data_IF_564582992356
#
_entry.id   IF_564582992356
#
_cell.length_a   1.000
_cell.length_b   1.000
_cell.length_c   1.000
_cell.angle_alpha   90.00
_cell.angle_beta   90.00
_cell.angle_gamma   90.00
#
_symmetry.space_group_name_H-M   'P 1'
#
loop_
_entity.id
_entity.type
_entity.pdbx_description
1 polymer ?
#
# COMPACT_ATOMS: atom_id res chain seq x y z
N UNK A 1 -9.03 -58.02 45.79
CA UNK A 1 -10.67 -57.15 45.49
C UNK A 1 -9.70 -55.74 44.98
N UNK A 2 -10.06 -55.28 43.40
CA UNK A 2 -9.38 -54.53 42.45
C UNK A 2 -10.72 -53.73 42.23
N UNK A 3 -10.66 -52.26 42.56
CA UNK A 3 -11.70 -51.33 42.67
C UNK A 3 -10.95 -50.88 41.53
N UNK A 4 -11.86 -50.97 40.45
CA UNK A 4 -11.54 -50.46 38.91
C UNK A 4 -12.50 -49.18 39.57
N UNK A 5 -11.81 -47.63 39.55
CA UNK A 5 -12.68 -46.81 39.04
C UNK A 5 -12.46 -46.05 37.62
N UNK A 6 -14.21 -46.22 37.26
CA UNK A 6 -14.58 -45.42 35.89
C UNK A 6 -14.23 -44.41 36.15
N UNK A 7 -13.31 -44.06 34.91
CA UNK A 7 -13.61 -42.24 34.15
C UNK A 7 -14.88 -41.90 33.89
N UNK A 8 -15.45 -41.33 34.10
CA UNK A 8 -16.35 -40.72 33.73
C UNK A 8 -15.95 -39.92 32.32
N UNK A 9 -16.85 -40.06 31.55
CA UNK A 9 -16.27 -39.58 30.32
C UNK A 9 -17.37 -38.28 30.39
N UNK A 10 -17.33 -37.35 30.07
CA UNK A 10 -17.58 -36.19 30.35
C UNK A 10 -17.80 -35.91 28.82
N UNK A 11 -19.62 -36.10 28.99
CA UNK A 11 -20.46 -35.83 28.01
C UNK A 11 -20.52 -34.41 27.16
N UNK A 12 -20.02 -34.35 26.21
CA UNK A 12 -20.31 -33.11 25.14
C UNK A 12 -21.47 -32.27 25.30
N UNK A 13 -21.79 -31.41 25.71
CA UNK A 13 -23.23 -30.39 26.00
C UNK A 13 -23.86 -30.87 24.51
N UNK A 14 -25.53 -30.49 24.60
CA UNK A 14 -25.80 -31.03 23.06
C UNK A 14 -25.45 -29.32 22.01
N UNK A 15 -25.40 -29.32 21.10
CA UNK A 15 -25.36 -27.90 20.21
C UNK A 15 -26.34 -26.83 20.32
N UNK A 16 -26.99 -27.34 20.72
CA UNK A 16 -28.51 -26.27 21.03
C UNK A 16 -28.00 -26.05 22.45
N UNK A 17 -26.97 -26.03 23.42
CA UNK A 17 -27.18 -25.58 24.90
C UNK A 17 -25.25 -24.32 24.28
N UNK A 18 -24.80 -25.05 23.72
CA UNK A 18 -23.67 -24.64 23.44
C UNK A 18 -23.66 -23.38 22.81
N UNK A 19 -24.80 -22.93 21.83
CA UNK A 19 -25.02 -22.09 21.22
C UNK A 19 -25.84 -21.02 21.59
N UNK A 20 -26.81 -21.50 22.84
CA UNK A 20 -27.25 -20.48 23.96
C UNK A 20 -26.21 -19.84 24.98
N UNK A 21 -25.47 -20.93 25.23
CA UNK A 21 -24.12 -20.40 26.28
C UNK A 21 -23.59 -18.98 25.25
N UNK A 22 -22.83 -19.32 23.90
CA UNK A 22 -22.60 -18.66 23.38
C UNK A 22 -23.36 -17.28 23.40
N UNK A 23 -24.59 -17.37 23.25
CA UNK A 23 -25.24 -16.21 22.56
C UNK A 23 -25.76 -15.33 24.42
N UNK A 24 -25.39 -16.18 25.41
CA UNK A 24 -25.70 -15.50 26.70
C UNK A 24 -24.20 -14.59 26.89
N UNK A 25 -23.35 -15.27 26.44
CA UNK A 25 -21.59 -14.53 26.47
C UNK A 25 -21.28 -13.39 25.09
N UNK A 26 -21.74 -13.34 24.19
CA UNK A 26 -22.09 -12.43 23.57
C UNK A 26 -22.29 -10.91 24.10
N UNK A 27 -23.76 -11.45 24.26
CA UNK A 27 -24.57 -10.32 24.88
C UNK A 27 -24.26 -9.50 26.08
N UNK A 28 -23.50 -10.25 27.13
CA UNK A 28 -21.99 -9.73 28.36
C UNK A 28 -21.49 -9.04 27.73
N UNK A 29 -20.53 -9.70 26.68
CA UNK A 29 -19.68 -8.77 26.24
C UNK A 29 -20.20 -7.01 26.12
N UNK A 30 -20.96 -7.51 24.57
CA UNK A 30 -21.45 -5.84 24.64
C UNK A 30 -22.36 -5.21 25.52
N UNK A 31 -22.66 -5.43 26.68
CA UNK A 31 -23.36 -5.29 27.54
C UNK A 31 -21.77 -4.21 28.11
N UNK A 32 -20.72 -4.76 28.13
CA UNK A 32 -19.46 -4.34 29.30
C UNK A 32 -18.68 -3.93 28.22
N UNK A 33 -18.96 -3.70 27.25
CA UNK A 33 -17.60 -3.18 26.22
C UNK A 33 -18.34 -2.18 24.81
N UNK A 34 -20.04 -2.21 24.75
CA UNK A 34 -20.14 -1.88 24.12
C UNK A 34 -20.85 -2.69 22.90
N UNK A 35 -22.14 -2.34 22.26
CA UNK A 35 -22.47 -2.87 20.85
C UNK A 35 -21.54 -2.57 19.81
N UNK A 36 -21.49 -4.02 18.89
CA UNK A 36 -20.49 -4.10 18.31
C UNK A 36 -19.08 -4.51 18.50
N UNK A 37 -18.94 -5.07 20.25
CA UNK A 37 -17.47 -5.31 20.34
C UNK A 37 -17.36 -6.70 20.14
N UNK A 38 -18.53 -7.75 19.65
CA UNK A 38 -18.27 -8.58 19.14
C UNK A 38 -19.56 -8.90 18.07
N UNK A 39 -18.99 -9.33 16.97
CA UNK A 39 -19.81 -9.93 16.07
C UNK A 39 -19.57 -11.15 15.29
N UNK A 40 -20.44 -11.82 14.54
CA UNK A 40 -20.58 -12.58 13.52
C UNK A 40 -19.53 -12.59 12.23
N UNK A 41 -18.82 -12.87 11.90
CA UNK A 41 -17.93 -12.65 10.36
C UNK A 41 -19.06 -12.62 9.12
N UNK A 42 -20.17 -13.51 9.44
CA UNK A 42 -20.81 -13.65 8.36
C UNK A 42 -22.04 -12.65 8.25
N UNK A 43 -22.50 -11.78 9.55
CA UNK A 43 -23.35 -11.06 9.75
C UNK A 43 -23.00 -9.76 8.76
N UNK A 44 -21.73 -9.18 8.91
CA UNK A 44 -21.30 -8.04 8.18
C UNK A 44 -20.39 -8.27 7.24
N UNK A 45 -20.82 -9.20 6.04
CA UNK A 45 -20.96 -9.83 4.90
C UNK A 45 -20.87 -8.23 3.51
N UNK A 46 -20.66 -7.49 4.54
CA UNK A 46 -20.75 -5.72 3.47
C UNK A 46 -19.87 -4.97 3.93
N UNK A 47 -18.56 -5.36 4.62
CA UNK A 47 -17.30 -4.29 5.10
C UNK A 47 -16.61 -4.35 3.90
N UNK A 48 -17.09 -3.63 3.18
CA UNK A 48 -16.18 -3.06 1.32
C UNK A 48 -14.96 -2.08 1.90
N UNK A 49 -13.76 -2.64 2.11
CA UNK A 49 -12.63 -1.70 2.52
C UNK A 49 -12.58 -0.49 1.31
N UNK A 50 -12.95 0.53 1.51
CA UNK A 50 -12.62 2.00 0.56
C UNK A 50 -11.64 1.71 0.18
N UNK A 51 -10.68 2.38 -0.82
CA UNK A 51 -9.67 2.36 -1.62
C UNK A 51 -9.22 4.21 -1.72
N UNK A 52 -8.52 4.35 -1.83
CA UNK A 52 -7.87 5.73 -2.52
C UNK A 52 -7.37 5.30 -3.81
N UNK A 53 -7.63 6.10 -4.94
CA UNK A 53 -6.91 4.91 -6.46
C UNK A 53 -5.39 5.89 -5.93
N UNK A 54 -4.40 5.36 -6.93
CA UNK A 54 -2.79 5.71 -6.65
C UNK A 54 -2.25 6.35 -7.85
N UNK A 55 -3.59 7.14 -8.50
CA UNK A 55 -3.05 7.60 -9.74
C UNK A 55 -2.58 7.10 -11.03
N UNK A 56 -2.22 5.04 -10.57
CA UNK A 56 -1.61 4.29 -11.36
C UNK A 56 -2.55 3.59 -11.17
N UNK A 57 -2.90 3.50 -12.85
CA UNK A 57 -4.17 2.28 -13.14
C UNK A 57 -3.81 0.75 -13.15
N UNK A 58 -2.22 0.98 -13.59
CA UNK A 58 -2.06 -0.50 -13.36
C UNK A 58 -1.78 -1.35 -11.60
N UNK A 59 -1.62 0.29 -10.69
CA UNK A 59 -0.98 -0.01 -9.50
C UNK A 59 -2.67 -0.77 -8.75
N UNK A 60 -3.51 0.16 -9.32
CA UNK A 60 -5.32 0.08 -8.81
C UNK A 60 -5.26 -1.13 -9.41
N UNK A 61 -5.28 -1.77 -10.29
CA UNK A 61 -5.70 -2.87 -10.73
C UNK A 61 -4.50 -4.16 -9.61
N UNK A 62 -3.01 -3.88 -9.54
CA UNK A 62 -2.36 -4.50 -8.99
C UNK A 62 -3.00 -4.52 -7.16
N UNK A 63 -3.51 -3.64 -6.70
CA UNK A 63 -3.84 -3.65 -5.40
C UNK A 63 -4.97 -4.64 -5.11
N UNK A 64 -5.81 -4.59 -6.45
CA UNK A 64 -7.01 -6.00 -6.10
C UNK A 64 -8.43 -5.24 -5.45
N UNK A 65 -8.14 -4.03 -5.05
CA UNK A 65 -9.35 -2.92 -4.77
C UNK A 65 -9.19 -1.45 -5.12
N UNK A 66 -8.84 -1.56 -6.12
CA UNK A 66 -9.04 0.13 -6.77
C UNK A 66 -8.02 1.59 -6.15
N UNK A 67 -7.20 0.51 -5.05
CA UNK A 67 -6.38 1.80 -5.31
C UNK A 67 -5.96 1.19 -3.34
N UNK A 68 -5.17 2.34 -3.11
CA UNK A 68 -4.85 1.72 -1.32
C UNK A 68 -5.60 1.77 -0.45
N UNK A 69 -5.87 0.65 0.76
CA UNK A 69 -6.97 1.02 1.47
C UNK A 69 -7.27 1.96 2.56
N UNK A 70 -8.29 2.39 2.92
CA UNK A 70 -8.55 3.30 4.19
C UNK A 70 -8.94 2.69 5.21
N UNK A 71 -8.33 3.60 6.52
CA UNK A 71 -8.31 3.00 7.59
C UNK A 71 -6.97 1.82 7.99
N UNK A 72 -5.84 1.62 7.20
CA UNK A 72 -5.08 0.96 7.19
C UNK A 72 -3.55 1.99 6.84
N UNK A 73 -2.72 0.86 7.48
CA UNK A 73 -1.58 1.15 7.07
C UNK A 73 -0.72 0.85 5.76
N UNK A 74 -0.19 1.66 4.87
CA UNK A 74 0.76 1.60 3.79
C UNK A 74 2.09 1.90 3.88
N UNK A 75 2.74 0.62 3.82
CA UNK A 75 4.40 1.53 2.99
C UNK A 75 4.54 1.00 1.76
N UNK A 76 5.37 2.44 1.62
CA UNK A 76 5.92 2.89 0.43
C UNK A 76 7.48 2.31 0.37
N UNK A 77 8.25 1.76 -0.61
CA UNK A 77 9.59 1.53 0.41
C UNK A 77 10.17 1.35 -1.28
N UNK A 78 11.36 1.28 -1.23
CA UNK A 78 12.82 1.02 -2.52
C UNK A 78 13.79 2.44 -2.81
N UNK A 79 14.56 2.06 -3.76
CA UNK A 79 15.69 2.92 -3.49
C UNK A 79 15.84 4.64 -3.33
N UNK A 80 16.61 4.81 -3.34
CA UNK A 80 16.74 6.56 -4.02
C UNK A 80 16.08 6.93 -5.17
N UNK A 81 15.23 7.68 -5.52
CA UNK A 81 14.94 8.15 -6.74
C UNK A 81 13.83 7.27 -7.69
N UNK A 82 13.32 6.63 -6.97
CA UNK A 82 12.38 5.47 -7.38
C UNK A 82 11.64 5.78 -7.48
N UNK A 83 10.80 7.26 -7.26
CA UNK A 83 9.56 7.52 -7.57
C UNK A 83 8.42 7.70 -6.53
N UNK A 84 9.22 7.26 -4.90
CA UNK A 84 8.06 6.95 -4.08
C UNK A 84 7.89 8.12 -3.71
N UNK A 85 8.14 9.31 -3.22
CA UNK A 85 7.39 10.61 -3.30
C UNK A 85 6.19 10.76 -3.83
N UNK A 86 6.58 11.06 -5.41
CA UNK A 86 5.94 11.03 -6.26
C UNK A 86 4.50 10.06 -6.08
N UNK A 87 4.65 8.89 -6.56
CA UNK A 87 3.53 7.73 -5.88
C UNK A 87 2.66 8.32 -4.56
N UNK A 88 3.36 8.63 -3.17
CA UNK A 88 2.63 9.50 -2.42
C UNK A 88 1.56 11.00 -2.76
N UNK A 89 2.24 11.26 -3.43
CA UNK A 89 2.04 13.02 -3.71
C UNK A 89 0.65 12.53 -4.53
N UNK A 90 0.30 11.71 -5.42
CA UNK A 90 -0.72 11.52 -6.18
C UNK A 90 -1.79 10.83 -5.43
N UNK A 91 -1.18 9.49 -4.85
CA UNK A 91 -2.56 9.16 -3.75
C UNK A 91 -3.01 10.54 -2.97
N UNK A 92 -2.18 10.94 -2.61
CA UNK A 92 -2.63 12.58 -1.53
C UNK A 92 -3.85 13.45 -2.77
N UNK A 93 -3.02 13.82 -4.15
CA UNK A 93 -4.25 14.36 -4.99
C UNK A 93 -5.09 13.69 -5.51
N UNK A 94 -4.94 12.17 -5.56
CA UNK A 94 -6.47 11.78 -5.56
C UNK A 94 -7.36 11.22 -4.27
N UNK A 95 -6.86 11.52 -3.20
CA UNK A 95 -7.86 11.57 -2.45
C UNK A 95 -8.31 13.13 -1.83
N UNK A 96 -7.70 14.11 -2.11
CA UNK A 96 -8.52 15.13 -2.38
C UNK A 96 -9.32 15.75 -3.41
N UNK A 97 -8.91 15.05 -4.65
CA UNK A 97 -10.43 15.05 -5.68
C UNK A 97 -11.48 14.73 -5.32
N UNK A 98 -11.88 13.76 -3.97
CA UNK A 98 -13.04 13.06 -3.48
C UNK A 98 -13.40 13.73 -2.22
N UNK A 99 -13.02 15.36 -2.27
CA UNK A 99 -13.28 15.93 -1.42
C UNK A 99 -12.68 15.51 0.21
N UNK A 100 -11.34 14.50 0.24
CA UNK A 100 -10.25 14.23 1.26
C UNK A 100 -9.66 15.28 1.92
N UNK A 101 -9.78 15.22 3.33
CA UNK A 101 -8.51 16.35 4.20
C UNK A 101 -7.18 15.55 4.05
N UNK A 102 -6.25 16.29 3.62
CA UNK A 102 -5.13 15.53 3.60
C UNK A 102 -3.76 16.02 4.48
N UNK A 103 -2.69 15.43 5.06
CA UNK A 103 -1.76 15.98 5.66
C UNK A 103 -0.39 15.48 5.56
N UNK A 104 0.80 15.87 5.42
CA UNK A 104 2.02 15.56 4.78
C UNK A 104 3.26 15.97 5.75
N UNK A 105 3.61 15.46 6.56
CA UNK A 105 4.74 14.81 7.11
C UNK A 105 6.25 14.97 6.72
N UNK A 106 6.98 16.31 6.49
CA UNK A 106 8.05 16.05 5.87
C UNK A 106 9.09 16.27 6.74
N UNK A 107 9.42 14.93 7.21
CA UNK A 107 11.01 14.76 7.95
C UNK A 107 11.70 14.85 7.62
N UNK A 108 12.15 15.39 5.94
CA UNK A 108 13.15 15.14 5.06
C UNK A 108 13.56 16.54 5.07
N UNK A 109 12.59 17.66 4.88
CA UNK A 109 11.93 18.75 4.66
C UNK A 109 12.58 19.00 3.18
N UNK A 110 12.24 18.24 2.07
CA UNK A 110 12.29 18.20 0.74
C UNK A 110 11.21 18.59 -0.57
N UNK A 111 10.12 18.94 0.31
CA UNK A 111 8.89 18.82 -0.42
C UNK A 111 8.93 19.97 -1.06
N UNK A 112 8.61 20.30 -2.72
CA UNK A 112 8.93 21.38 -3.05
C UNK A 112 7.11 21.29 -3.48
N UNK A 113 6.54 22.79 -3.46
CA UNK A 113 5.23 22.55 -3.61
C UNK A 113 4.70 22.88 -5.30
N UNK A 114 5.94 23.67 -5.61
CA UNK A 114 6.14 23.30 -7.28
C UNK A 114 5.51 22.05 -7.87
N UNK A 115 5.95 21.29 -7.47
CA UNK A 115 6.15 19.99 -7.99
C UNK A 115 4.83 19.27 -7.27
N UNK A 116 4.07 19.50 -5.86
CA UNK A 116 3.17 18.76 -5.96
C UNK A 116 1.97 19.18 -6.79
N UNK A 117 2.28 20.49 -6.76
CA UNK A 117 1.00 21.65 -7.86
C UNK A 117 0.61 20.51 -9.12
N UNK A 118 1.59 20.48 -9.72
CA UNK A 118 2.41 20.13 -11.31
C UNK A 118 1.71 18.43 -11.21
N UNK A 119 1.49 17.48 -10.07
CA UNK A 119 0.57 16.18 -9.73
C UNK A 119 -0.29 16.59 -9.08
N UNK A 120 -0.77 17.49 -9.31
CA UNK A 120 -2.26 17.72 -8.97
C UNK A 120 -2.48 18.13 -7.45
N UNK A 121 -2.08 17.97 -7.09
CA UNK A 121 -2.24 18.33 -5.44
C UNK A 121 -2.32 20.11 -5.05
N UNK A 122 -4.02 20.09 -4.13
CA UNK A 122 -4.27 21.21 -3.86
C UNK A 122 -3.19 21.55 -2.43
N UNK A 123 -2.31 22.37 -2.86
CA UNK A 123 -1.36 22.94 -1.90
C UNK A 123 -2.11 23.59 -0.75
N UNK A 124 -2.69 24.47 -1.10
CA UNK A 124 -3.83 25.29 -0.35
C UNK A 124 -4.36 24.91 0.66
N UNK A 125 -4.98 23.57 0.45
CA UNK A 125 -5.77 22.79 1.27
C UNK A 125 -4.86 21.70 1.91
N UNK A 126 -3.53 21.20 1.62
CA UNK A 126 -3.17 20.61 2.28
C UNK A 126 -2.04 20.75 3.12
N UNK A 127 -2.44 19.91 4.31
CA UNK A 127 -1.65 20.64 6.00
C UNK A 127 -0.03 20.18 5.73
N UNK A 128 0.70 20.53 5.99
CA UNK A 128 2.02 20.21 5.76
C UNK A 128 3.21 19.98 7.53
N UNK A 129 3.63 19.61 7.65
CA UNK A 129 4.17 19.57 9.16
C UNK A 129 5.62 19.01 9.18
N UNK A 130 7.24 19.80 9.28
CA UNK A 130 8.33 20.11 9.17
C UNK A 130 8.36 19.83 10.81
N UNK A 131 8.94 18.33 10.95
CA UNK A 131 8.82 18.09 12.45
C UNK A 131 10.75 18.12 12.75
N UNK A 132 10.88 18.70 13.93
CA UNK A 132 12.11 18.04 14.39
C UNK A 132 13.00 17.06 14.75
N UNK A 133 12.23 16.62 15.22
CA UNK A 133 12.16 15.28 15.80
C UNK A 133 11.28 14.19 15.96
N UNK A 134 11.89 12.92 15.41
CA UNK A 134 10.84 11.69 15.60
C UNK A 134 9.64 11.64 15.99
N UNK A 135 9.94 11.65 17.31
CA UNK A 135 8.39 11.72 18.06
C UNK A 135 8.20 12.60 17.69
N UNK A 136 8.06 13.95 17.58
CA UNK A 136 6.66 15.22 17.28
C UNK A 136 6.01 14.72 16.13
N UNK A 137 6.77 14.47 14.60
CA UNK A 137 6.69 14.01 13.57
C UNK A 137 5.61 12.45 13.87
N UNK A 138 5.67 11.76 14.58
CA UNK A 138 4.74 10.57 15.03
C UNK A 138 4.00 10.93 15.99
N UNK A 139 4.09 11.92 16.69
CA UNK A 139 2.60 12.62 17.23
C UNK A 139 2.13 13.69 16.77
N UNK A 140 2.06 13.80 16.05
CA UNK A 140 1.53 15.06 15.42
C UNK A 140 0.34 14.35 14.27
N UNK A 141 1.05 13.04 13.50
CA UNK A 141 0.60 11.89 12.93
C UNK A 141 -0.95 11.33 13.70
N UNK A 142 -0.36 10.95 15.40
CA UNK A 142 -1.21 10.31 15.66
C UNK A 142 -2.31 11.54 16.27
N UNK A 143 -2.10 12.78 16.64
CA UNK A 143 -3.06 13.66 16.76
C UNK A 143 -4.05 14.05 15.46
N UNK A 144 -3.62 14.23 14.11
CA UNK A 144 -4.21 13.88 12.85
C UNK A 144 -5.15 13.10 12.94
N UNK A 145 -5.17 12.19 12.93
CA UNK A 145 -5.50 10.85 12.79
C UNK A 145 -6.41 10.11 14.51
N UNK A 146 -6.05 10.47 15.17
CA UNK A 146 -7.57 10.48 16.37
C UNK A 146 -8.37 11.73 16.18
N UNK A 147 -8.40 12.88 15.43
CA UNK A 147 -9.11 13.70 15.32
C UNK A 147 -10.39 13.09 14.43
N UNK A 148 -10.51 12.54 13.73
CA UNK A 148 -10.65 11.96 13.05
C UNK A 148 -11.76 12.71 11.83
N UNK A 149 -10.93 13.74 11.43
CA UNK A 149 -11.07 14.87 10.53
C UNK A 149 -10.28 14.77 9.07
N UNK A 150 -9.49 13.79 8.99
CA UNK A 150 -8.15 13.44 8.05
C UNK A 150 -8.63 11.96 7.40
N UNK A 151 -8.48 12.16 6.05
CA UNK A 151 -9.14 10.95 5.40
C UNK A 151 -7.36 10.25 4.80
N UNK A 152 -6.27 11.22 4.93
CA UNK A 152 -4.92 10.91 4.92
C UNK A 152 -3.73 11.34 5.48
N UNK A 153 -2.66 10.65 5.86
CA UNK A 153 -1.58 11.41 6.20
C UNK A 153 -0.18 10.69 5.56
N UNK A 154 1.09 11.79 5.44
CA UNK A 154 1.47 10.84 4.80
C UNK A 154 2.77 11.22 6.05
N UNK A 155 4.00 10.22 5.73
CA UNK A 155 4.85 10.47 6.53
C UNK A 155 6.61 10.22 5.78
N UNK A 156 6.83 11.48 5.25
CA UNK A 156 8.08 11.14 4.00
C UNK A 156 9.27 11.42 4.99
N UNK A 157 10.21 10.49 5.63
CA UNK A 157 10.49 9.38 5.51
C UNK A 157 10.42 8.98 6.67
N UNK A 158 10.26 7.55 6.76
CA UNK A 158 10.59 6.90 8.24
C UNK A 158 12.44 6.80 8.71
N UNK A 159 12.91 7.04 7.08
CA UNK A 159 14.41 6.85 7.24
C UNK A 159 15.06 8.49 7.74
N UNK A 160 14.01 10.01 8.19
CA UNK A 160 14.41 10.79 8.37
C UNK A 160 13.90 10.86 10.06
N UNK A 161 13.10 10.11 10.23
CA UNK A 161 12.32 10.59 11.61
C UNK A 161 13.64 9.97 13.27
N UNK A 162 14.54 11.36 12.80
CA UNK A 162 15.51 11.71 13.94
C UNK A 162 14.84 11.43 15.58
N UNK A 163 15.31 9.93 15.98
CA UNK A 163 14.89 10.01 17.63
C UNK A 163 15.69 11.69 18.15
N UNK A 164 14.85 11.79 19.30
CA UNK A 164 15.43 13.32 20.35
C UNK A 164 16.84 12.86 20.99
N UNK A 165 16.61 11.50 21.59
CA UNK A 165 18.45 11.35 22.14
C UNK A 165 19.17 11.16 21.64
N UNK A 166 19.01 11.37 19.71
CA UNK A 166 20.30 11.50 19.11
C UNK A 166 20.13 12.43 18.39
N UNK A 167 19.57 13.09 18.36
CA UNK A 167 19.46 14.71 17.61
C UNK A 167 20.06 15.37 19.47
N UNK A 168 20.33 14.85 20.64
CA UNK A 168 20.75 15.49 21.84
C UNK A 168 21.61 15.12 22.08
N UNK A 169 22.25 13.91 21.77
CA UNK A 169 23.69 13.11 22.28
C UNK A 169 24.73 13.81 21.36
N UNK A 170 26.14 13.60 21.92
CA UNK A 170 27.31 13.82 21.22
C UNK A 170 27.74 12.97 19.57
N UNK A 171 28.13 13.62 18.80
CA UNK A 171 28.58 12.98 17.32
C UNK A 171 29.53 11.78 17.74
N UNK A 172 29.26 10.83 17.73
CA UNK A 172 29.91 9.51 17.63
C UNK A 172 28.94 8.75 18.11
N UNK A 173 27.88 9.02 19.26
CA UNK A 173 27.70 7.85 20.23
C UNK A 173 26.99 7.53 19.48
N UNK A 174 26.30 5.85 20.21
CA UNK A 174 25.64 4.58 19.46
C UNK A 174 24.20 4.97 19.80
N UNK A 175 23.39 4.96 19.30
CA UNK A 175 22.16 5.20 18.79
C UNK A 175 21.33 3.65 17.90
N UNK A 176 21.77 2.63 18.47
CA UNK A 176 21.46 1.64 18.06
C UNK A 176 19.86 1.23 18.16
N UNK A 177 18.90 0.87 17.26
CA UNK A 177 17.44 0.80 17.75
C UNK A 177 16.79 1.71 18.51
N UNK A 178 17.07 2.82 18.29
CA UNK A 178 16.34 3.94 18.80
C UNK A 178 15.08 3.92 18.44
N UNK A 179 15.26 4.28 16.83
CA UNK A 179 14.20 4.41 15.69
C UNK A 179 13.27 3.24 15.58
N UNK A 180 13.65 2.17 15.45
CA UNK A 180 13.29 0.99 15.82
C UNK A 180 12.11 1.17 17.01
N UNK A 181 12.15 1.51 18.09
CA UNK A 181 11.63 1.42 19.45
C UNK A 181 10.70 2.19 19.19
N UNK A 182 10.79 3.64 18.83
CA UNK A 182 9.93 4.56 18.45
C UNK A 182 9.26 4.41 17.79
N UNK A 183 9.45 3.57 16.36
CA UNK A 183 8.17 3.16 15.16
C UNK A 183 7.66 1.82 16.19
N UNK A 184 7.58 0.66 16.70
CA UNK A 184 6.94 0.14 17.16
C UNK A 184 6.24 0.57 18.65
N UNK A 185 6.61 1.34 19.40
CA UNK A 185 5.81 2.59 20.22
C UNK A 185 4.83 3.40 19.49
N UNK A 186 4.93 3.82 18.48
CA UNK A 186 3.90 4.88 17.60
C UNK A 186 3.16 4.19 16.71
N UNK A 187 3.41 2.86 15.97
CA UNK A 187 2.33 2.32 15.26
C UNK A 187 1.44 1.30 16.44
N UNK A 188 1.83 1.01 17.24
CA UNK A 188 1.14 0.64 18.23
C UNK A 188 -0.06 1.21 19.05
N UNK A 189 0.25 3.08 18.84
CA UNK A 189 -1.00 3.55 18.84
C UNK A 189 -1.64 3.77 17.81
N UNK A 190 -1.03 4.47 16.88
CA UNK A 190 -1.63 4.44 15.60
C UNK A 190 -2.62 3.22 15.30
N UNK A 191 -2.35 1.76 15.41
CA UNK A 191 -2.91 1.17 13.94
C UNK A 191 -4.30 0.90 15.03
N UNK A 192 -4.66 1.40 16.51
CA UNK A 192 -6.21 1.35 16.86
C UNK A 192 -6.82 2.41 16.22
N UNK A 193 -5.95 3.54 16.30
CA UNK A 193 -6.93 5.42 15.84
C UNK A 193 -7.07 5.43 14.45
N UNK A 194 -6.05 4.14 13.61
CA UNK A 194 -6.65 4.51 12.03
C UNK A 194 -7.69 3.57 11.23
N UNK A 195 -7.84 2.74 12.44
CA UNK A 195 -9.08 1.65 11.78
C UNK A 195 -10.48 2.03 12.41
N UNK A 196 -10.43 3.06 13.15
CA UNK A 196 -11.65 3.75 13.82
C UNK A 196 -12.00 4.90 13.38
N UNK A 197 -11.05 5.34 12.88
CA UNK A 197 -10.91 7.03 11.81
C UNK A 197 -10.94 6.68 10.16
N UNK A 198 -11.23 5.68 10.24
CA UNK A 198 -11.17 4.97 8.22
C UNK A 198 -9.71 6.16 7.77
N UNK A 199 -9.12 6.93 8.53
CA UNK A 199 -7.78 7.21 7.99
C UNK A 199 -6.84 6.13 7.54
N UNK A 200 -5.80 6.57 6.31
CA UNK A 200 -5.02 5.85 5.52
C UNK A 200 -3.77 6.62 6.07
N UNK A 201 -2.78 5.83 7.11
CA UNK A 201 -1.49 6.06 6.94
C UNK A 201 -0.14 5.77 6.05
N UNK A 202 0.43 6.54 5.53
CA UNK A 202 1.43 6.13 4.41
C UNK A 202 2.75 6.33 4.88
N UNK A 203 2.97 5.50 5.28
CA UNK A 203 5.03 5.73 5.10
C UNK A 203 5.47 4.99 4.39
N UNK A 204 6.24 6.79 3.75
CA UNK A 204 7.66 6.37 2.67
C UNK A 204 8.85 5.75 3.46
N UNK A 205 9.44 5.12 3.00
CA UNK A 205 10.56 4.39 3.60
C UNK A 205 11.90 3.96 2.23
N UNK A 206 13.02 4.28 3.21
CA UNK A 206 14.26 3.63 2.53
C UNK A 206 14.87 2.44 2.26
N UNK A 207 15.49 1.72 1.23
CA UNK A 207 16.28 0.97 1.63
C UNK A 207 17.67 0.67 2.24
N UNK A 208 18.41 0.48 3.02
CA UNK A 208 19.42 -0.12 3.34
C UNK A 208 19.81 -1.28 3.25
N UNK A 209 21.43 -1.37 2.94
CA UNK A 209 22.12 -2.40 2.99
C UNK A 209 22.70 -3.35 3.71
N UNK A 210 22.39 -4.36 4.38
CA UNK A 210 22.47 -4.88 5.52
C UNK A 210 24.27 -5.68 5.63
N UNK A 211 25.15 -4.99 6.15
CA UNK A 211 26.62 -5.18 5.60
C UNK A 211 27.07 -6.79 6.19
N UNK A 212 27.60 -7.47 5.76
CA UNK A 212 28.15 -9.23 6.28
C UNK A 212 26.82 -10.18 5.54
N UNK A 213 25.85 -9.98 5.31
CA UNK A 213 24.66 -10.86 4.28
C UNK A 213 25.21 -11.08 2.96
N UNK A 214 26.16 -12.58 3.39
CA UNK A 214 26.52 -13.09 2.31
C UNK A 214 25.51 -14.21 1.48
N UNK A 215 24.50 -14.39 1.72
CA UNK A 215 23.39 -14.89 1.43
C UNK A 215 22.09 -14.64 1.55
N UNK A 216 20.90 -14.39 0.64
CA UNK A 216 19.52 -13.78 0.63
C UNK A 216 20.40 -12.58 0.04
N UNK A 217 18.67 -11.85 0.08
CA UNK A 217 18.40 -10.60 0.18
C UNK A 217 18.85 -9.42 1.08
N UNK A 218 20.59 -8.58 0.72
CA UNK A 218 20.80 -7.77 2.23
C UNK A 218 20.06 -6.52 2.34
N UNK A 219 18.73 -6.11 1.11
CA UNK A 219 17.84 -5.13 1.71
C UNK A 219 17.08 -5.21 2.44
N UNK A 220 17.13 -3.67 3.45
CA UNK A 220 16.06 -3.77 4.53
C UNK A 220 16.07 -2.39 4.32
N UNK A 221 14.49 -2.36 4.99
CA UNK A 221 13.64 -1.36 5.36
C UNK A 221 14.25 -0.44 7.08
N UNK A 222 14.53 0.92 7.07
CA UNK A 222 14.64 1.61 8.04
C UNK A 222 13.52 1.60 9.28
N UNK A 223 13.82 1.51 10.31
CA UNK A 223 12.49 1.92 11.57
C UNK A 223 12.29 0.25 11.77
N UNK A 224 13.18 -0.97 11.57
CA UNK A 224 13.21 -1.75 12.05
C UNK A 224 12.21 -2.89 11.33
N UNK A 225 11.57 -3.82 12.24
CA UNK A 225 10.22 -4.80 11.41
C UNK A 225 9.27 -4.45 11.82
N UNK A 226 8.39 -3.57 12.65
CA UNK A 226 7.88 -2.97 13.49
C UNK A 226 6.60 -2.78 11.93
N UNK A 227 6.82 -1.86 11.33
CA UNK A 227 6.30 -1.76 10.26
C UNK A 227 5.71 -2.63 9.10
N UNK A 228 6.42 -3.52 9.18
CA UNK A 228 6.85 -4.68 8.06
C UNK A 228 4.90 -5.47 8.67
N UNK A 229 5.03 -5.35 10.06
CA UNK A 229 3.57 -6.58 10.49
C UNK A 229 2.66 -5.55 10.73
N UNK A 230 2.86 -4.04 11.01
CA UNK A 230 1.51 -3.03 10.88
C UNK A 230 1.29 -2.94 9.58
N UNK A 231 2.21 -2.67 8.49
CA UNK A 231 1.59 -2.45 7.36
C UNK A 231 0.42 -3.69 6.70
N UNK A 232 -0.40 -3.04 6.11
CA UNK A 232 -1.58 -3.77 5.54
C UNK A 232 -1.07 -3.93 4.11
N UNK A 233 -0.99 -3.14 3.52
CA UNK A 233 -0.29 -2.89 1.97
C UNK A 233 1.38 -2.41 2.62
N UNK A 234 2.21 -3.59 1.41
CA UNK A 234 3.54 -2.92 1.06
C UNK A 234 4.24 -2.54 -0.33
N UNK A 235 4.35 -1.67 -0.97
CA UNK A 235 4.37 -1.35 -2.34
C UNK A 235 6.35 -1.01 -2.71
N UNK A 236 6.76 -2.30 -2.87
CA UNK A 236 8.43 -1.93 -3.17
C UNK A 236 8.49 -1.52 -4.92
N UNK A 237 9.28 0.14 -4.55
CA UNK A 237 8.81 0.60 -5.90
C UNK A 237 10.22 1.14 -6.39
N UNK A 238 11.01 0.53 -7.86
CA UNK A 238 11.94 0.33 -8.47
C UNK A 238 11.74 1.07 -9.77
N UNK A 239 12.73 2.44 -10.07
CA UNK A 239 13.33 2.48 -10.91
C UNK A 239 13.77 1.04 -12.12
N UNK A 240 13.08 1.37 -13.26
CA UNK A 240 13.49 0.27 -14.35
C UNK A 240 14.54 0.76 -15.25
N UNK A 241 14.33 1.98 -16.11
CA UNK A 241 15.18 2.39 -16.92
C UNK A 241 14.84 3.66 -17.00
N UNK A 242 15.69 4.67 -17.23
CA UNK A 242 15.18 6.14 -17.51
C UNK A 242 14.82 6.31 -19.33
N UNK A 243 13.74 7.01 -19.18
CA UNK A 243 13.25 7.52 -20.64
C UNK A 243 13.52 8.55 -21.42
N UNK A 244 14.06 8.54 -22.47
CA UNK A 244 14.72 9.62 -22.96
C UNK A 244 13.67 9.80 -24.64
N UNK A 245 13.83 10.99 -24.35
CA UNK A 245 13.65 11.51 -26.36
C UNK A 245 14.53 12.41 -26.76
N UNK A 246 14.73 11.64 -27.99
CA UNK A 246 16.51 12.21 -28.03
C UNK A 246 17.75 11.94 -27.22
N UNK A 247 18.44 12.98 -26.67
CA UNK A 247 19.62 12.89 -25.81
C UNK A 247 18.83 13.43 -24.54
N UNK A 248 17.42 13.78 -24.18
CA UNK A 248 17.03 14.32 -23.24
C UNK A 248 16.30 13.23 -22.72
N UNK A 249 16.56 13.51 -21.14
CA UNK A 249 15.68 12.40 -19.95
C UNK A 249 14.53 12.94 -19.72
N UNK A 250 13.25 12.54 -20.02
CA UNK A 250 11.96 13.41 -19.56
C UNK A 250 11.54 12.41 -18.71
N UNK A 251 12.04 11.29 -18.12
CA UNK A 251 11.40 10.60 -16.93
C UNK A 251 11.43 8.97 -16.74
N UNK A 252 11.14 8.34 -16.15
CA UNK A 252 11.26 7.17 -15.57
C UNK A 252 10.30 6.22 -15.79
N UNK A 253 10.77 5.02 -16.33
CA UNK A 253 9.73 3.96 -16.56
C UNK A 253 10.27 3.28 -14.88
N UNK A 254 9.20 2.71 -14.13
CA UNK A 254 9.09 1.87 -12.79
C UNK A 254 7.84 1.18 -12.74
N UNK A 255 8.63 0.23 -11.96
CA UNK A 255 8.14 -0.97 -11.58
C UNK A 255 7.85 -1.13 -10.04
N UNK A 256 6.34 -1.11 -9.87
CA UNK A 256 5.53 -1.18 -8.50
C UNK A 256 5.44 -3.06 -7.93
N UNK A 257 5.98 -3.60 -7.02
CA UNK A 257 5.53 -4.80 -6.60
C UNK A 257 4.94 -5.07 -5.42
N UNK A 258 3.59 -4.85 -5.67
CA UNK A 258 2.89 -5.20 -4.25
C UNK A 258 2.97 -6.62 -3.12
N UNK A 259 4.43 -6.21 -2.08
CA UNK A 259 4.98 -7.09 -1.79
C UNK A 259 4.41 -7.91 -0.66
N UNK A 260 3.52 -7.40 -0.05
CA UNK A 260 2.03 -7.97 0.91
C UNK A 260 0.97 -6.69 0.59
N UNK A 261 -0.34 -7.62 0.59
CA UNK A 261 -1.59 -7.08 0.94
C UNK A 261 -2.51 -7.85 1.47
N UNK A 262 -3.10 -7.25 2.78
CA UNK A 262 -4.42 -8.27 3.87
C UNK A 262 -5.38 -7.59 3.16
N UNK A 263 -5.84 -7.17 1.73
CA UNK A 263 -7.24 -6.63 1.14
C UNK A 263 -7.27 -7.46 -0.02
N UNK A 264 -6.42 -7.87 -0.41
CA UNK A 264 -6.36 -8.95 -1.78
C UNK A 264 -4.92 -9.61 -1.76
N UNK A 265 -5.07 -10.55 -3.10
CA UNK A 265 -3.96 -11.32 -3.51
C UNK A 265 -2.56 -10.45 -3.54
N UNK A 266 -1.23 -10.82 -2.82
CA UNK A 266 -0.25 -10.03 -2.94
C UNK A 266 0.79 -10.58 -4.09
N UNK A 267 1.60 -9.95 -4.28
CA UNK A 267 3.07 -9.78 -5.50
C UNK A 267 2.35 -9.70 -6.83
N UNK A 268 1.28 -9.04 -7.07
CA UNK A 268 1.27 -8.53 -8.56
C UNK A 268 2.26 -7.14 -8.34
N UNK A 269 2.69 -7.09 -9.75
CA UNK A 269 3.52 -6.31 -10.43
C UNK A 269 2.61 -5.02 -11.06
N UNK A 270 2.74 -3.53 -10.83
CA UNK A 270 2.32 -2.94 -11.84
C UNK A 270 3.99 -2.22 -12.20
N UNK A 271 3.41 -1.55 -13.88
CA UNK A 271 4.77 -1.06 -14.30
C UNK A 271 4.21 0.10 -14.97
N UNK A 272 4.57 1.37 -15.20
CA UNK A 272 4.25 2.50 -15.20
C UNK A 272 5.06 4.15 -15.49
N UNK A 273 4.90 4.52 -16.25
CA UNK A 273 5.95 5.71 -16.58
C UNK A 273 5.44 6.89 -15.75
N UNK A 274 6.91 7.78 -15.05
CA UNK A 274 6.51 8.47 -14.24
C UNK A 274 7.34 9.55 -15.23
N UNK A 275 6.41 10.96 -15.55
CA UNK A 275 7.28 11.76 -16.14
C UNK A 275 7.50 12.81 -15.31
N UNK A 276 8.91 13.58 -15.53
CA UNK A 276 9.11 14.52 -15.05
C UNK A 276 8.92 16.07 -15.32
N UNK A 277 8.39 16.56 -13.86
CA UNK A 277 7.02 17.83 -13.77
C UNK A 277 6.08 17.22 -14.02
N UNK A 278 5.54 15.98 -14.86
CA UNK A 278 4.06 15.99 -15.03
C UNK A 278 3.99 14.60 -13.89
N UNK A 279 4.29 13.86 -13.41
CA UNK A 279 4.32 12.66 -12.61
C UNK A 279 3.93 11.48 -13.72
N UNK A 280 2.80 10.85 -12.94
CA UNK A 280 2.30 9.14 -13.25
C UNK A 280 1.90 9.63 -14.51
N UNK A 281 2.05 8.78 -16.04
CA UNK A 281 1.82 9.25 -17.35
C UNK A 281 0.80 8.15 -17.11
N UNK A 282 -0.69 8.57 -16.88
CA UNK A 282 -2.12 8.08 -16.85
C UNK A 282 -2.75 7.59 -18.62
N UNK A 283 -2.41 8.73 -19.57
CA UNK A 283 -2.80 8.20 -20.92
C UNK A 283 -1.82 6.99 -21.05
N UNK A 284 -0.19 7.28 -20.38
CA UNK A 284 0.35 6.18 -21.26
C UNK A 284 -0.15 4.34 -20.77
N UNK A 285 -0.34 4.61 -19.59
CA UNK A 285 -1.00 3.13 -19.06
C UNK A 285 -2.20 2.70 -19.27
N UNK A 286 -3.13 3.97 -19.90
CA UNK A 286 -4.41 3.68 -20.59
C UNK A 286 -3.95 2.83 -21.92
N UNK A 287 -2.97 3.35 -22.69
CA UNK A 287 -2.53 2.76 -24.11
C UNK A 287 -2.29 1.46 -23.79
N UNK A 288 -0.88 1.04 -22.81
CA UNK A 288 -0.52 0.15 -22.41
C UNK A 288 -1.62 -0.98 -21.92
N UNK A 289 -2.31 -0.80 -21.07
CA UNK A 289 -3.12 -2.10 -20.85
C UNK A 289 -4.50 -2.00 -21.88
N UNK A 290 -4.90 -1.26 -22.49
CA UNK A 290 -5.74 -1.27 -23.73
C UNK A 290 -5.17 -2.03 -24.44
N UNK A 291 -3.71 -2.18 -25.03
CA UNK A 291 -3.24 -3.15 -26.01
C UNK A 291 -3.48 -4.88 -25.15
N UNK A 292 -2.89 -4.90 -23.78
CA UNK A 292 -3.26 -6.07 -23.07
C UNK A 292 -4.48 -6.62 -22.84
N UNK A 293 -5.51 -5.83 -23.14
CA UNK A 293 -6.74 -6.10 -23.00
C UNK A 293 -7.33 -6.56 -24.32
N UNK A 294 -6.60 -6.17 -25.67
CA UNK A 294 -7.30 -6.05 -27.11
C UNK A 294 -8.57 -4.94 -27.18
N UNK A 295 -8.49 -3.84 -26.65
CA UNK A 295 -9.04 -3.05 -26.41
C UNK A 295 -8.40 -1.39 -27.55
N UNK A 296 -7.41 -1.56 -27.59
CA UNK A 296 -6.62 -0.84 -28.26
C UNK A 296 -5.06 -2.02 -29.04
N UNK A 297 -6.37 -1.63 -30.63
CA UNK A 297 -5.06 -2.53 -31.42
C UNK A 297 -3.66 -1.93 -32.23
N UNK A 298 -2.72 -2.46 -32.20
CA UNK A 298 -1.15 -2.34 -32.17
C UNK A 298 -1.20 -2.62 -34.01
N UNK A 299 -0.99 -2.03 -35.33
CA UNK A 299 -0.58 -3.16 -35.89
C UNK A 299 1.02 -1.70 -36.96
N UNK A 300 2.05 -2.56 -36.30
CA UNK A 300 2.61 -1.72 -36.67
C UNK A 300 3.34 -0.61 -35.90
N UNK A 301 3.43 0.60 -36.35
CA UNK A 301 3.63 1.71 -35.54
C UNK A 301 2.13 2.10 -35.25
N UNK A 302 1.09 2.07 -35.89
CA UNK A 302 0.12 2.75 -35.45
C UNK A 302 -0.96 2.24 -34.40
N UNK A 303 -1.85 2.62 -34.04
CA UNK A 303 -2.86 2.44 -32.68
C UNK A 303 -4.24 2.85 -32.89
N UNK A 304 -5.21 2.14 -32.73
CA UNK A 304 -6.86 2.28 -33.16
C UNK A 304 -7.35 1.69 -31.95
N UNK A 305 -8.44 2.39 -31.61
CA UNK A 305 -9.77 1.76 -30.93
C UNK A 305 -11.06 1.62 -31.48
N UNK A 306 -11.26 0.29 -32.03
CA UNK A 306 -12.08 -0.09 -32.96
C UNK A 306 -11.51 0.50 -34.40
N UNK A 307 -12.91 1.75 -34.90
CA UNK A 307 -12.69 1.96 -36.26
C UNK A 307 -11.53 2.78 -36.29
N UNK A 308 -11.46 3.85 -34.63
CA UNK A 308 -10.87 4.86 -34.99
C UNK A 308 -9.27 4.90 -35.14
N UNK A 309 -8.69 5.67 -35.77
CA UNK A 309 -7.69 5.25 -35.76
C UNK A 309 -6.62 6.49 -34.80
N UNK A 310 -6.13 5.99 -33.72
CA UNK A 310 -5.50 7.32 -33.00
C UNK A 310 -3.99 8.13 -33.24
N UNK A 311 -3.60 7.37 -34.14
CA UNK A 311 -2.23 8.01 -34.69
C UNK A 311 -0.98 7.08 -35.06
N UNK A 312 0.10 7.25 -35.66
CA UNK A 312 1.23 6.81 -35.79
C UNK A 312 2.41 6.97 -34.60
N UNK A 313 2.77 5.91 -34.25
CA UNK A 313 3.36 5.83 -32.19
C UNK A 313 2.87 6.10 -31.34
N UNK A 314 3.30 5.86 -30.31
CA UNK A 314 2.92 5.48 -29.10
C UNK A 314 2.41 7.66 -28.44
N UNK A 315 3.15 8.34 -28.61
CA UNK A 315 3.38 10.14 -28.48
C UNK A 315 1.59 10.18 -29.22
N UNK A 316 1.71 10.21 -30.93
CA UNK A 316 0.87 10.60 -31.67
C UNK A 316 -0.64 9.71 -30.55
N UNK A 317 -0.52 8.60 -30.35
CA UNK A 317 -1.81 8.23 -29.48
C UNK A 317 -2.06 8.82 -28.36
N UNK A 318 -0.98 9.05 -28.00
CA UNK A 318 -1.34 10.03 -26.19
C UNK A 318 -1.79 11.08 -27.02
N UNK A 319 -1.08 11.93 -27.80
CA UNK A 319 -1.92 13.41 -27.82
C UNK A 319 -3.46 12.77 -28.35
N UNK A 320 -3.90 12.21 -29.15
CA UNK A 320 -4.80 11.52 -29.58
C UNK A 320 -5.62 11.69 -28.31
N UNK A 321 -5.56 10.27 -27.36
CA UNK A 321 -6.11 10.93 -25.99
C UNK A 321 -6.13 11.63 -25.35
N UNK A 322 -5.33 12.99 -25.26
CA UNK A 322 -4.93 14.33 -24.36
C UNK A 322 -6.50 15.30 -24.95
N UNK A 323 -6.46 15.03 -26.58
CA UNK A 323 -7.19 16.43 -27.09
C UNK A 323 -9.27 14.94 -26.98
N UNK A 324 -8.96 13.83 -26.94
CA UNK A 324 -9.98 13.51 -26.56
C UNK A 324 -10.65 13.08 -25.80
N UNK A 325 -10.38 13.60 -24.60
CA UNK A 325 -10.71 12.78 -22.88
C UNK A 325 -11.97 12.21 -22.93
N UNK A 326 -12.88 12.30 -23.26
CA UNK A 326 -14.11 11.58 -23.12
C UNK A 326 -14.00 10.32 -23.84
N UNK A 327 -12.90 10.08 -24.89
CA UNK A 327 -12.52 8.53 -24.92
C UNK A 327 -11.33 8.15 -24.22
N UNK A 328 -11.00 9.13 -23.75
CA UNK A 328 -9.91 8.36 -22.54
C UNK A 328 -10.55 7.91 -21.48
N UNK A 329 -11.58 8.65 -21.16
CA UNK A 329 -12.80 7.91 -20.27
C UNK A 329 -13.29 6.82 -20.51
N UNK A 330 -13.69 6.50 -21.22
CA UNK A 330 -14.47 5.30 -22.05
C UNK A 330 -13.67 4.20 -22.33
N UNK A 331 -12.63 4.33 -22.67
CA UNK A 331 -11.10 3.29 -22.44
C UNK A 331 -10.82 2.68 -20.84
N UNK A 332 -11.04 3.74 -19.89
CA UNK A 332 -10.56 3.57 -18.57
C UNK A 332 -11.93 2.41 -18.20
N UNK A 333 -12.83 3.32 -18.32
CA UNK A 333 -14.30 2.52 -18.32
C UNK A 333 -14.28 0.96 -18.35
N UNK A 334 -13.79 0.70 -20.32
CA UNK A 334 -13.59 -0.46 -20.24
C UNK A 334 -12.53 -1.29 -20.10
N UNK A 335 -11.52 -0.72 -19.58
CA UNK A 335 -10.33 -1.42 -18.72
C UNK A 335 -10.57 -1.99 -17.38
N UNK A 336 -11.11 -1.08 -16.89
CA UNK A 336 -11.82 -1.61 -14.99
C UNK A 336 -12.97 -2.79 -15.95
N UNK A 337 -13.93 -2.71 -16.83
CA UNK A 337 -14.55 -3.85 -16.64
C UNK A 337 -13.98 -5.11 -16.94
N UNK A 338 -13.18 -4.78 -17.55
CA UNK A 338 -12.10 -6.04 -18.33
C UNK A 338 -11.31 -5.97 -17.61
N UNK A 339 -10.80 -5.69 -16.75
CA UNK A 339 -9.65 -5.94 -15.58
C UNK A 339 -9.30 -7.31 -15.01
N UNK A 340 -10.48 -8.27 -14.83
CA UNK A 340 -10.77 -9.82 -14.84
C UNK A 340 -9.88 -10.35 -15.13
N UNK A 341 -9.77 -10.13 -16.73
CA UNK A 341 -8.90 -10.74 -17.52
C UNK A 341 -7.33 -10.74 -17.83
N UNK A 342 -6.64 -9.60 -16.98
CA UNK A 342 -5.43 -9.27 -16.67
C UNK A 342 -5.20 -10.11 -15.07
N UNK A 343 -6.21 -10.81 -14.30
CA UNK A 343 -6.31 -11.60 -13.09
C UNK A 343 -5.64 -13.02 -13.83
N UNK A 344 -4.75 -13.22 -13.17
CA UNK A 344 -4.16 -14.76 -13.08
C UNK A 344 -5.77 -15.67 -12.91
N UNK A 345 -6.23 -16.29 -13.38
CA UNK A 345 -7.25 -17.19 -13.50
C UNK A 345 -6.72 -18.14 -11.70
N UNK A 346 -7.60 -18.00 -11.12
CA UNK A 346 -7.30 -18.96 -9.66
C UNK A 346 -7.13 -20.24 -10.28
N UNK A 347 -7.98 -20.93 -10.90
CA UNK A 347 -7.28 -22.09 -11.81
C UNK A 347 -5.99 -22.57 -11.82
N UNK A 348 -5.32 -21.59 -12.55
CA UNK A 348 -3.87 -21.67 -13.05
C UNK A 348 -3.04 -21.40 -11.84
N UNK A 349 -3.45 -20.62 -10.71
CA UNK A 349 -2.38 -20.39 -9.41
C UNK A 349 -2.57 -21.81 -8.38
N UNK A 350 -3.88 -22.37 -8.48
CA UNK A 350 -4.65 -23.46 -8.08
C UNK A 350 -3.46 -24.39 -8.27
N UNK A 351 -3.41 -25.25 -9.77
CA UNK A 351 -2.51 -25.96 -10.52
C UNK A 351 -1.36 -25.83 -9.95
N UNK A 352 -0.90 -24.76 -9.96
CA UNK A 352 0.76 -23.99 -9.72
C UNK A 352 0.92 -24.90 -8.29
N UNK A 353 0.07 -24.31 -7.23
CA UNK A 353 0.56 -24.87 -6.06
C UNK A 353 0.28 -26.11 -5.65
N UNK A 354 -0.83 -26.68 -6.53
CA UNK A 354 -1.04 -28.31 -6.28
C UNK A 354 0.28 -29.20 -6.89
N UNK A 355 1.05 -28.49 -7.96
CA UNK A 355 2.19 -29.06 -8.86
C UNK A 355 3.49 -29.27 -7.80
N UNK A 356 3.32 -27.96 -6.81
CA UNK A 356 4.58 -27.97 -5.80
C UNK A 356 4.15 -28.51 -4.61
N UNK A 357 4.24 -29.63 -4.37
CA UNK A 357 4.62 -30.59 -2.82
C UNK A 357 5.45 -30.10 -2.05
N UNK A 358 5.55 -28.73 -1.68
CA UNK A 358 7.05 -27.74 -0.47
C UNK A 358 6.74 -29.06 0.25
N UNK A 359 8.02 -30.10 0.48
CA UNK A 359 8.40 -30.77 1.32
C UNK A 359 9.39 -30.13 2.52
N UNK A 360 7.93 -29.47 3.62
CA UNK A 360 8.78 -28.76 4.77
C UNK A 360 9.32 -29.68 5.37
N UNK A 361 10.61 -29.66 5.46
CA UNK A 361 10.90 -30.75 6.65
C UNK A 361 11.40 -30.16 7.68
N UNK A 362 10.87 -30.50 9.12
CA UNK A 362 10.91 -30.41 10.30
C UNK A 362 11.96 -29.04 10.56
N UNK A 363 13.38 -29.47 10.09
CA UNK A 363 14.40 -28.96 10.16
C UNK A 363 14.59 -27.01 9.88
N UNK A 364 13.43 -26.60 9.01
CA UNK A 364 13.25 -25.36 8.36
C UNK A 364 13.20 -24.27 9.73
N UNK A 365 12.71 -24.40 11.10
CA UNK A 365 12.17 -23.69 11.78
C UNK A 365 13.32 -23.76 13.36
N UNK A 366 14.54 -24.57 13.51
CA UNK A 366 15.32 -24.24 13.93
C UNK A 366 16.57 -23.13 13.79
N UNK A 367 16.30 -22.05 14.66
CA UNK A 367 17.67 -20.87 14.96
C UNK A 367 18.24 -19.68 14.18
N UNK A 368 17.18 -18.75 14.87
CA UNK A 368 17.49 -17.28 14.72
C UNK A 368 17.25 -16.44 15.99
N UNK A 369 17.53 -17.04 17.35
CA UNK A 369 18.24 -16.33 18.53
C UNK A 369 19.15 -16.68 18.81
N UNK A 370 20.18 -15.46 17.96
CA UNK A 370 21.25 -15.36 19.04
C UNK A 370 21.86 -13.87 18.46
#
# INVERSE_FOLDING_TARGET
MADKKKAAVEVAAPASDKRKALETCMAQIEKAYGKGSIMRLGENTGVVVEAIPTGSLSLDLALGIGGVPKGRIVEIYGPESSGKTTLALHIVAEAQKRGGEVAFIDAEHALDPSYARALGVDIDSMLISQPDTGEQGLEICEALVRSGAIDGVVVDSVAALTPRAEIEGDMGDSHVGLLARLMSQALRKLAGSIAKTNCIVIFINQLREKVGVMYGNPEVTTGGRALKFYASVRIDVRKVETLKVGSEMVGNHVKAKVVKNKVAPPFRTAEFDIMFGEGISKIGELIDIGIQLDLVQKSGSWFAMGETRMGQGKDAAKQYLRDHPEVAEQLEEDIRANAYKLMPTQAKAAAKAAGRAVDVSAEDFEDEDQ
#
